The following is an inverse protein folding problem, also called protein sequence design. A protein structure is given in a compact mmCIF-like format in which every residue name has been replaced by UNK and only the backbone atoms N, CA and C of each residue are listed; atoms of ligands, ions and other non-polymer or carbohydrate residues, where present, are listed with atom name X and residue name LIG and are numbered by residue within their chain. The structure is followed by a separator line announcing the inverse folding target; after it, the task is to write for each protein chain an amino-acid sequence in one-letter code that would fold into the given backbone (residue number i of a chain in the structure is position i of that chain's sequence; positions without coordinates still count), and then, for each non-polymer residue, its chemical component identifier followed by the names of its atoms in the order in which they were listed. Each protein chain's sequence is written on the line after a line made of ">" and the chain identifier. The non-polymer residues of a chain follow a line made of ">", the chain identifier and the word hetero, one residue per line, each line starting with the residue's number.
data_IF_745531859169
#
_entry.id   IF_745531859169
#
_cell.length_a   1.000
_cell.length_b   1.000
_cell.length_c   1.000
_cell.angle_alpha   90.00
_cell.angle_beta   90.00
_cell.angle_gamma   90.00
#
_symmetry.space_group_name_H-M   'P 1'
#
loop_
_entity.id
_entity.type
_entity.pdbx_description
1 polymer ?
#
# COMPACT_ATOMS: atom_id res chain seq x y z
N UNK A 1 20.42 25.40 16.32
CA UNK A 1 18.58 24.70 16.60
C UNK A 1 18.03 23.94 16.03
N UNK A 2 18.01 23.73 14.34
CA UNK A 2 18.23 22.46 13.56
C UNK A 2 18.66 21.25 14.38
N UNK A 3 20.20 20.98 14.24
CA UNK A 3 20.70 20.33 14.67
C UNK A 3 20.75 19.50 16.56
N UNK A 4 20.48 20.16 17.12
CA UNK A 4 19.98 19.84 18.33
C UNK A 4 19.17 19.32 18.56
N UNK A 5 17.97 20.24 18.46
CA UNK A 5 16.45 19.69 18.08
C UNK A 5 16.62 17.93 17.09
N UNK A 6 17.26 17.89 16.44
CA UNK A 6 17.69 16.17 15.80
C UNK A 6 18.03 15.47 16.77
N UNK A 7 19.28 15.76 17.27
CA UNK A 7 19.90 14.82 18.00
C UNK A 7 19.26 14.65 19.18
N UNK A 8 18.64 15.59 19.64
CA UNK A 8 17.57 15.49 21.18
C UNK A 8 16.46 14.46 20.40
N UNK A 9 15.82 14.04 19.24
CA UNK A 9 14.79 13.50 19.03
C UNK A 9 15.59 11.66 18.51
N UNK A 10 16.86 11.78 17.99
CA UNK A 10 17.81 10.41 17.85
C UNK A 10 17.34 9.94 19.58
N UNK A 11 17.95 10.77 20.52
CA UNK A 11 18.16 10.60 21.77
C UNK A 11 16.75 9.59 22.64
N UNK A 12 15.74 10.67 22.13
CA UNK A 12 14.39 10.18 22.54
C UNK A 12 14.37 8.91 22.05
N UNK A 13 14.60 8.38 20.38
CA UNK A 13 14.21 7.18 19.93
C UNK A 13 14.99 5.91 20.58
N UNK A 14 16.36 6.28 20.43
CA UNK A 14 17.16 5.52 21.12
C UNK A 14 16.82 4.67 22.88
N UNK A 15 16.53 5.47 23.61
CA UNK A 15 15.78 5.62 24.98
C UNK A 15 14.41 4.76 24.88
N UNK A 16 13.73 5.56 24.12
CA UNK A 16 12.19 4.43 24.09
C UNK A 16 12.23 2.92 23.42
N UNK A 17 13.37 2.89 22.60
CA UNK A 17 13.61 1.24 21.68
C UNK A 17 14.37 0.46 22.70
N UNK A 18 14.79 0.89 24.02
CA UNK A 18 15.31 0.22 24.99
C UNK A 18 14.91 -0.15 25.93
N UNK A 19 13.49 0.80 26.20
CA UNK A 19 12.28 -0.06 27.02
C UNK A 19 11.32 -0.90 26.28
N UNK A 20 11.44 -0.99 24.91
CA UNK A 20 10.42 -1.64 23.94
C UNK A 20 10.33 -2.69 24.30
N UNK A 21 11.81 -3.48 24.35
CA UNK A 21 11.87 -4.94 25.21
C UNK A 21 11.22 -5.24 26.00
N UNK A 22 11.62 -5.03 27.25
CA UNK A 22 10.48 -4.96 28.63
C UNK A 22 8.91 -5.10 28.71
N UNK A 23 8.61 -4.73 27.38
CA UNK A 23 6.93 -4.42 27.33
C UNK A 23 6.73 -5.08 26.25
N UNK A 24 7.19 -6.13 25.71
CA UNK A 24 6.93 -6.44 24.42
C UNK A 24 5.75 -8.08 24.63
N UNK A 25 4.66 -7.41 23.77
CA UNK A 25 3.24 -8.83 23.80
C UNK A 25 3.79 -10.10 23.24
N UNK A 26 2.94 -10.52 23.29
CA UNK A 26 2.54 -12.02 22.99
C UNK A 26 2.26 -11.31 20.58
N UNK A 27 3.49 -12.16 20.13
CA UNK A 27 3.65 -12.21 18.69
C UNK A 27 3.06 -12.53 17.66
N UNK A 28 2.51 -13.41 18.50
CA UNK A 28 1.47 -14.82 17.35
C UNK A 28 0.41 -14.78 18.65
N UNK A 29 -0.37 -13.51 18.02
CA UNK A 29 -2.19 -14.02 18.94
C UNK A 29 -2.64 -15.15 18.28
N UNK A 30 -3.40 -15.68 19.32
CA UNK A 30 -4.63 -16.75 18.75
C UNK A 30 -5.91 -16.62 19.38
N UNK A 31 -6.34 -15.59 19.67
CA UNK A 31 -7.76 -14.76 19.99
C UNK A 31 -8.58 -14.75 18.74
N UNK A 32 -9.89 -15.53 18.61
CA UNK A 32 -10.56 -15.45 18.16
C UNK A 32 -11.27 -14.49 17.24
N UNK A 33 -11.27 -14.22 16.01
CA UNK A 33 -12.05 -12.97 15.85
C UNK A 33 -12.98 -13.01 14.69
N UNK A 34 -14.02 -12.25 14.14
CA UNK A 34 -14.25 -12.01 12.95
C UNK A 34 -15.12 -10.50 12.43
N UNK A 35 -15.16 -10.43 11.58
CA UNK A 35 -15.56 -8.91 10.84
C UNK A 35 -16.55 -9.75 9.78
N UNK A 36 -17.56 -9.21 9.30
CA UNK A 36 -18.44 -8.59 7.68
C UNK A 36 -19.14 -7.41 7.66
N UNK A 37 -18.86 -6.81 6.77
CA UNK A 37 -19.05 -5.43 6.55
C UNK A 37 -19.50 -5.63 5.09
N UNK A 38 -20.79 -5.16 5.26
CA UNK A 38 -21.25 -4.40 3.25
C UNK A 38 -20.75 -3.45 3.23
N UNK A 39 -19.91 -3.24 1.73
CA UNK A 39 -19.29 -2.05 1.01
C UNK A 39 -19.70 -1.83 0.08
N UNK A 40 -20.57 -0.95 -0.31
CA UNK A 40 -20.87 0.19 -1.29
C UNK A 40 -19.94 0.67 -2.16
N UNK A 41 -19.98 0.67 -2.79
CA UNK A 41 -19.03 1.27 -4.31
C UNK A 41 -19.10 1.76 -5.58
N UNK A 42 -18.17 2.70 -5.92
CA UNK A 42 -18.39 3.66 -6.98
C UNK A 42 -17.04 3.55 -7.78
N UNK A 43 -16.52 3.26 -8.30
CA UNK A 43 -14.96 3.03 -9.53
C UNK A 43 -15.66 3.83 -11.05
N UNK A 44 -15.00 5.10 -10.48
CA UNK A 44 -14.88 5.82 -11.76
C UNK A 44 -14.99 5.38 -13.59
N UNK A 45 -15.61 5.03 -14.02
CA UNK A 45 -15.33 4.03 -15.91
C UNK A 45 -16.00 3.09 -15.22
N UNK A 46 -15.70 2.40 -14.12
CA UNK A 46 -15.62 1.49 -13.95
C UNK A 46 -17.24 0.65 -13.67
N UNK A 47 -18.09 1.64 -12.96
CA UNK A 47 -19.84 1.73 -12.44
C UNK A 47 -19.84 1.88 -10.92
N UNK A 48 -20.62 1.13 -10.09
CA UNK A 48 -21.03 1.04 -9.02
C UNK A 48 -21.37 0.22 -8.71
N UNK A 49 -22.10 -0.47 -7.39
CA UNK A 49 -22.20 -1.82 -6.98
C UNK A 49 -22.33 -2.23 -5.38
N UNK A 50 -22.65 -3.78 -5.02
CA UNK A 50 -22.19 -3.56 -3.61
C UNK A 50 -21.31 -4.38 -3.36
N UNK A 51 -20.32 -4.56 -2.48
CA UNK A 51 -19.76 -5.92 -2.03
C UNK A 51 -19.87 -6.02 -0.50
N UNK A 52 -19.21 -7.39 -0.33
CA UNK A 52 -19.04 -7.65 0.84
C UNK A 52 -17.76 -8.23 1.64
N UNK A 53 -17.42 -7.90 2.66
CA UNK A 53 -16.14 -7.65 2.96
C UNK A 53 -16.09 -8.83 4.42
N UNK A 54 -15.46 -10.01 4.59
CA UNK A 54 -15.71 -11.02 5.46
C UNK A 54 -14.44 -11.24 5.89
N UNK A 55 -14.25 -11.62 6.95
CA UNK A 55 -12.55 -12.15 7.68
C UNK A 55 -13.04 -13.21 9.01
N UNK A 56 -12.42 -13.95 9.18
CA UNK A 56 -11.89 -14.56 10.50
C UNK A 56 -10.35 -14.59 10.37
N UNK A 57 -10.12 -14.56 11.73
CA UNK A 57 -8.60 -14.52 12.29
C UNK A 57 -8.27 -15.33 13.62
N UNK A 58 -7.33 -15.72 13.22
CA UNK A 58 -6.97 -16.61 14.44
C UNK A 58 -7.61 -18.20 14.18
N UNK A 59 -7.71 -18.50 13.21
CA UNK A 59 -8.60 -19.65 12.80
C UNK A 59 -7.87 -20.79 13.43
N UNK A 60 -8.86 -21.45 14.56
CA UNK A 60 -8.42 -22.56 15.20
C UNK A 60 -8.60 -24.18 13.92
N UNK A 61 -7.90 -25.04 14.37
CA UNK A 61 -8.02 -26.48 13.47
C UNK A 61 -8.05 -27.35 14.58
N UNK A 62 -9.18 -27.68 14.38
CA UNK A 62 -9.93 -28.53 15.64
C UNK A 62 -9.53 -27.84 17.51
N UNK A 63 -8.88 -28.67 17.67
CA UNK A 63 -8.45 -28.18 19.22
C UNK A 63 -6.88 -27.34 19.00
N UNK A 64 -6.29 -27.18 18.31
CA UNK A 64 -4.71 -26.21 17.63
C UNK A 64 -5.29 -24.63 17.69
N UNK A 65 -5.16 -23.86 18.52
CA UNK A 65 -4.54 -22.39 18.38
C UNK A 65 -4.03 -21.99 17.19
N UNK A 66 -4.47 -21.55 15.85
CA UNK A 66 -3.43 -20.37 14.76
C UNK A 66 -3.27 -19.19 15.16
N UNK A 67 -2.39 -18.95 14.29
CA UNK A 67 -2.55 -17.42 13.06
C UNK A 67 -3.01 -16.99 12.14
N UNK A 68 -3.63 -18.53 12.00
CA UNK A 68 -4.22 -18.42 10.67
C UNK A 68 -5.52 -17.49 10.22
N UNK A 69 -5.68 -16.27 9.58
CA UNK A 69 -5.98 -14.85 9.03
C UNK A 69 -6.73 -15.88 7.70
N UNK A 70 -8.13 -15.85 7.45
CA UNK A 70 -9.17 -15.83 6.41
C UNK A 70 -9.14 -14.40 5.73
N UNK A 71 -9.44 -13.74 4.58
CA UNK A 71 -9.83 -12.72 4.55
C UNK A 71 -10.74 -12.93 3.13
N UNK A 72 -12.00 -12.43 2.99
CA UNK A 72 -12.74 -12.59 1.24
C UNK A 72 -13.11 -11.24 0.99
N UNK A 73 -13.48 -10.81 -0.10
CA UNK A 73 -13.74 -9.53 -0.74
C UNK A 73 -14.77 -10.18 -1.58
N UNK A 74 -15.97 -9.66 -1.50
CA UNK A 74 -17.00 -10.26 -2.90
C UNK A 74 -17.86 -9.12 -3.22
N UNK A 75 -17.86 -8.64 -4.44
CA UNK A 75 -17.73 -7.76 -5.68
C UNK A 75 -19.02 -8.05 -5.94
N UNK A 76 -20.22 -7.19 -6.85
CA UNK A 76 -21.12 -7.39 -7.37
C UNK A 76 -21.68 -5.94 -8.17
N UNK A 77 -22.62 -5.77 -9.01
CA UNK A 77 -23.03 -4.86 -9.67
C UNK A 77 -22.37 -4.75 -11.01
N UNK A 78 -21.97 -3.52 -11.57
CA UNK A 78 -21.37 -3.02 -12.39
C UNK A 78 -19.92 -3.49 -13.09
N UNK A 79 -19.63 -3.89 -11.65
CA UNK A 79 -18.39 -5.03 -11.34
C UNK A 79 -18.18 -6.12 -10.66
N UNK A 80 -18.31 -7.73 -11.50
CA UNK A 80 -18.42 -8.70 -11.04
C UNK A 80 -17.03 -9.19 -10.45
N UNK A 81 -16.70 -10.23 -9.45
CA UNK A 81 -15.60 -10.54 -9.01
C UNK A 81 -15.12 -10.40 -7.16
N UNK A 82 -14.11 -10.83 -6.92
CA UNK A 82 -13.61 -11.01 -5.70
C UNK A 82 -12.19 -11.22 -4.98
N UNK A 83 -11.77 -11.22 -4.25
CA UNK A 83 -10.69 -11.56 -3.67
C UNK A 83 -10.91 -12.60 -2.50
N UNK A 84 -9.70 -13.53 -2.48
CA UNK A 84 -9.57 -14.50 -1.06
C UNK A 84 -8.57 -14.61 -0.83
N UNK A 85 -8.13 -14.34 0.19
CA UNK A 85 -6.63 -14.38 0.88
C UNK A 85 -6.40 -15.24 2.36
N UNK A 86 -5.23 -16.03 2.80
CA UNK A 86 -4.74 -16.03 3.85
C UNK A 86 -3.87 -15.86 4.10
N UNK A 87 -3.13 -15.53 5.41
CA UNK A 87 -2.23 -14.79 5.89
C UNK A 87 -2.27 -15.66 7.20
N UNK A 88 -0.69 -15.07 7.04
CA UNK A 88 -0.40 -15.72 9.07
C UNK A 88 -0.11 -17.27 8.92
N UNK A 89 -0.24 -18.49 8.05
CA UNK A 89 -0.53 -19.72 7.86
C UNK A 89 0.96 -20.28 8.24
N UNK A 90 0.33 -20.77 9.88
CA UNK A 90 2.04 -21.72 10.59
C UNK A 90 2.11 -22.78 9.54
N UNK A 91 3.13 -22.71 8.64
CA UNK A 91 3.71 -23.93 7.94
C UNK A 91 4.39 -24.52 8.97
N UNK A 92 5.13 -23.57 10.09
CA UNK A 92 6.32 -24.25 11.15
C UNK A 92 5.60 -23.63 11.85
N UNK A 93 4.98 -23.70 13.43
CA UNK A 93 4.62 -22.50 14.17
C UNK A 93 5.87 -21.52 14.93
N UNK A 94 5.23 -20.47 14.77
CA UNK A 94 6.35 -19.22 15.06
C UNK A 94 7.43 -19.03 14.41
N UNK A 95 7.80 -20.02 13.12
CA UNK A 95 9.03 -19.83 12.71
C UNK A 95 8.98 -19.67 11.40
N UNK A 96 7.97 -20.60 10.53
CA UNK A 96 7.45 -20.74 9.00
C UNK A 96 6.05 -20.28 8.73
N UNK A 97 5.72 -18.88 7.88
CA UNK A 97 4.51 -18.25 7.63
C UNK A 97 4.31 -18.48 6.80
N UNK A 98 3.01 -18.82 5.76
CA UNK A 98 2.75 -18.63 4.41
C UNK A 98 2.05 -17.90 3.87
N UNK A 99 1.41 -16.72 3.75
CA UNK A 99 0.48 -15.96 3.18
C UNK A 99 0.48 -16.47 1.25
N UNK A 100 -1.01 -16.46 1.00
CA UNK A 100 -1.32 -16.40 -0.25
C UNK A 100 -2.74 -16.00 -0.30
N UNK A 101 -2.73 -15.48 -1.70
CA UNK A 101 -4.28 -15.05 -2.08
C UNK A 101 -4.56 -14.94 -3.68
N UNK A 102 -5.74 -14.85 -3.78
CA UNK A 102 -5.49 -14.51 -5.70
C UNK A 102 -7.52 -13.73 -5.44
N UNK A 103 -7.33 -13.16 -6.51
CA UNK A 103 -8.25 -12.33 -7.19
C UNK A 103 -8.94 -12.27 -8.66
N UNK A 104 -10.23 -12.23 -8.90
CA UNK A 104 -10.59 -11.85 -10.27
C UNK A 104 -11.63 -11.00 -10.36
N UNK A 105 -11.49 -9.79 -11.28
CA UNK A 105 -12.19 -8.96 -11.48
C UNK A 105 -12.68 -9.19 -13.02
N UNK A 106 -14.24 -8.93 -13.55
CA UNK A 106 -14.46 -8.78 -14.83
C UNK A 106 -14.27 -7.43 -15.54
N UNK A 107 -14.44 -6.13 -14.69
CA UNK A 107 -13.87 -5.16 -14.85
C UNK A 107 -13.14 -4.22 -13.52
N UNK A 108 -12.56 -3.58 -13.84
CA UNK A 108 -11.74 -2.52 -12.95
C UNK A 108 -11.31 -1.30 -14.18
N UNK A 109 -10.58 0.20 -13.12
CA UNK A 109 -10.14 1.05 -13.48
C UNK A 109 -9.06 2.20 -12.99
N UNK A 110 -8.68 2.50 -13.39
CA UNK A 110 -7.23 3.58 -12.72
C UNK A 110 -7.27 4.82 -13.74
N UNK A 111 -6.84 5.67 -12.78
CA UNK A 111 -6.53 6.88 -13.63
C UNK A 111 -5.27 7.01 -13.86
N UNK A 112 -4.69 7.38 -15.26
CA UNK A 112 -3.74 7.27 -15.67
C UNK A 112 -3.47 9.57 -16.32
N UNK A 113 -2.23 9.73 -15.05
CA UNK A 113 -2.43 11.43 -14.74
C UNK A 113 -1.36 11.33 -16.52
N UNK A 114 -1.70 12.73 -17.16
CA UNK A 114 -0.75 12.97 -18.00
C UNK A 114 0.58 13.74 -17.48
N UNK A 115 0.59 14.23 -16.47
CA UNK A 115 1.57 14.73 -15.62
C UNK A 115 1.34 14.12 -14.31
N UNK A 116 2.72 12.96 -13.74
CA UNK A 116 2.84 12.56 -13.01
C UNK A 116 3.34 13.00 -11.48
N UNK A 117 3.83 14.68 -11.81
CA UNK A 117 4.75 15.17 -10.93
C UNK A 117 3.96 15.47 -9.71
N UNK A 118 4.94 16.09 -8.88
CA UNK A 118 3.96 17.21 -7.45
C UNK A 118 3.21 18.15 -8.24
N UNK A 119 3.87 18.88 -8.79
CA UNK A 119 2.46 20.14 -9.59
C UNK A 119 1.96 19.69 -10.56
N UNK A 120 1.83 18.57 -10.95
CA UNK A 120 0.62 18.52 -12.29
C UNK A 120 -1.02 18.65 -11.83
N UNK A 121 -1.87 18.67 -12.85
CA UNK A 121 -2.74 19.32 -12.32
C UNK A 121 -3.75 18.37 -12.40
N UNK A 122 -5.24 17.87 -11.17
CA UNK A 122 -5.66 17.25 -10.79
C UNK A 122 -6.50 16.88 -11.66
N UNK A 123 -6.78 17.48 -12.32
CA UNK A 123 -7.77 17.13 -13.56
C UNK A 123 -7.63 16.55 -14.63
N UNK A 124 -6.29 16.64 -15.29
CA UNK A 124 -5.46 16.44 -16.28
C UNK A 124 -5.11 14.55 -15.74
N UNK A 125 -6.03 14.51 -16.61
CA UNK A 125 -6.12 12.16 -16.43
C UNK A 125 -6.77 12.02 -17.31
N UNK A 126 -6.91 10.78 -17.51
CA UNK A 126 -7.88 9.82 -18.51
C UNK A 126 -7.78 8.50 -17.54
N UNK A 127 -8.75 7.73 -17.70
CA UNK A 127 -9.53 6.57 -17.38
C UNK A 127 -9.14 5.18 -18.29
N UNK A 128 -8.10 4.45 -17.59
CA UNK A 128 -7.88 3.15 -18.48
C UNK A 128 -8.72 2.31 -18.07
N UNK A 129 -9.48 1.85 -18.45
CA UNK A 129 -10.00 0.61 -18.77
C UNK A 129 -9.62 -0.70 -18.28
N UNK A 130 -9.63 -1.67 -17.48
CA UNK A 130 -9.33 -2.73 -17.16
C UNK A 130 -10.62 -3.57 -17.33
N UNK A 131 -10.23 -5.38 -18.23
CA UNK A 131 -11.41 -6.44 -18.30
C UNK A 131 -10.41 -7.21 -18.09
N UNK A 132 -10.88 -8.80 -17.48
CA UNK A 132 -10.53 -10.06 -17.06
C UNK A 132 -9.27 -9.61 -16.22
N UNK A 133 -9.41 -9.18 -15.22
CA UNK A 133 -8.15 -8.86 -14.49
C UNK A 133 -8.23 -9.75 -13.14
N UNK A 134 -7.18 -10.93 -13.31
CA UNK A 134 -6.93 -11.93 -11.67
C UNK A 134 -5.50 -11.94 -11.90
N UNK A 135 -5.32 -11.68 -10.35
CA UNK A 135 -3.51 -11.86 -9.72
C UNK A 135 -3.94 -12.95 -8.53
N UNK A 136 -2.68 -13.19 -8.30
CA UNK A 136 -2.22 -13.95 -7.29
C UNK A 136 -1.09 -13.68 -6.41
N UNK A 137 -0.79 -13.87 -5.20
CA UNK A 137 0.40 -12.86 -4.89
C UNK A 137 0.73 -14.55 -3.97
N UNK A 138 1.86 -15.19 -3.38
CA UNK A 138 2.38 -15.81 -2.18
C UNK A 138 3.30 -14.97 -1.60
N UNK A 139 3.70 -15.06 -0.01
CA UNK A 139 4.36 -14.98 0.60
C UNK A 139 5.30 -16.00 1.43
N UNK A 140 6.15 -15.83 1.48
CA UNK A 140 7.12 -16.65 2.33
C UNK A 140 7.71 -16.16 3.56
N UNK A 141 7.74 -16.05 4.61
CA UNK A 141 8.19 -15.41 5.56
C UNK A 141 8.85 -16.19 6.56
N UNK A 142 10.41 -16.24 7.30
CA UNK A 142 11.08 -17.05 8.59
C UNK A 142 10.97 -15.93 9.36
N UNK A 143 11.00 -16.38 10.45
CA UNK A 143 10.14 -15.65 11.85
C UNK A 143 11.42 -16.09 12.56
N UNK A 144 12.52 -14.75 13.28
CA UNK A 144 13.48 -15.22 14.28
C UNK A 144 13.46 -13.94 15.88
N UNK A 145 13.77 -14.36 16.74
CA UNK A 145 13.33 -14.16 17.74
C UNK A 145 12.13 -13.31 18.20
N UNK A 146 11.46 -14.15 18.17
CA UNK A 146 9.70 -14.05 18.52
C UNK A 146 9.31 -12.44 17.47
N UNK A 147 9.75 -12.56 16.50
CA UNK A 147 8.66 -11.96 15.28
C UNK A 147 9.55 -10.18 15.53
N UNK A 148 11.36 -10.41 16.26
CA UNK A 148 12.09 -9.26 15.84
C UNK A 148 12.70 -9.15 14.62
N UNK A 149 13.22 -10.18 14.22
CA UNK A 149 13.53 -10.33 12.92
C UNK A 149 12.65 -11.26 11.89
N UNK A 150 11.95 -10.70 10.42
CA UNK A 150 11.97 -11.61 9.94
C UNK A 150 12.65 -11.56 8.25
N UNK A 151 12.60 -12.32 7.91
CA UNK A 151 12.96 -12.61 6.32
C UNK A 151 11.79 -13.05 5.22
N UNK A 152 11.61 -12.49 3.93
CA UNK A 152 11.08 -12.78 3.37
C UNK A 152 10.92 -13.11 2.11
N UNK A 153 10.16 -13.21 1.30
CA UNK A 153 10.13 -13.25 -0.10
C UNK A 153 8.54 -12.87 -0.38
N UNK A 154 8.05 -12.42 -1.35
CA UNK A 154 6.65 -12.32 -1.76
C UNK A 154 6.83 -12.10 -3.36
N UNK A 155 5.79 -13.42 -4.07
CA UNK A 155 5.84 -13.21 -5.53
C UNK A 155 4.39 -12.63 -5.92
N UNK A 156 4.26 -12.07 -7.02
CA UNK A 156 2.95 -12.26 -7.89
C UNK A 156 2.86 -12.24 -9.03
N UNK A 157 1.82 -12.51 -9.35
CA UNK A 157 1.32 -12.93 -10.86
C UNK A 157 0.30 -12.12 -11.05
N UNK A 158 0.11 -11.10 -12.13
CA UNK A 158 -1.54 -10.15 -12.44
C UNK A 158 -1.48 -10.42 -13.74
N UNK A 159 -2.72 -10.74 -14.37
CA UNK A 159 -3.01 -10.76 -15.35
C UNK A 159 -4.20 -9.39 -15.88
N UNK A 160 -4.05 -9.36 -16.84
CA UNK A 160 -5.06 -7.79 -16.77
C UNK A 160 -5.02 -7.77 -18.72
N UNK A 161 -6.46 -6.97 -19.06
CA UNK A 161 -6.35 -6.73 -20.45
C UNK A 161 -6.85 -5.57 -20.67
N UNK A 162 -5.78 -4.37 -20.65
CA UNK A 162 -6.47 -2.97 -21.33
C UNK A 162 -7.63 -2.93 -22.64
N UNK A 163 -8.64 -2.74 -22.00
CA UNK A 163 -10.16 -2.65 -22.76
C UNK A 163 -10.51 -1.65 -23.63
N UNK A 164 -10.06 -0.35 -22.65
CA UNK A 164 -10.48 1.45 -23.01
C UNK A 164 -9.37 2.03 -22.36
N UNK A 165 -9.22 3.64 -23.08
CA UNK A 165 -9.48 4.97 -22.64
C UNK A 165 -10.44 5.80 -22.90
N UNK A 166 -11.18 6.11 -21.38
CA UNK A 166 -11.43 7.43 -21.52
C UNK A 166 -11.45 8.77 -21.03
N UNK A 167 -11.68 9.20 -21.49
CA UNK A 167 -12.08 10.57 -21.04
C UNK A 167 -12.46 11.02 -19.08
N UNK A 168 -12.16 12.39 -18.51
CA UNK A 168 -12.18 12.37 -17.49
C UNK A 168 -14.09 12.46 -17.28
N UNK A 169 -14.84 12.77 -18.20
CA UNK A 169 -16.34 12.80 -18.51
C UNK A 169 -16.90 11.23 -18.97
N UNK A 170 -15.78 10.49 -19.04
CA UNK A 170 -16.00 8.79 -19.39
C UNK A 170 -16.41 8.28 -20.84
N UNK A 171 -15.87 9.61 -21.40
CA UNK A 171 -15.97 9.61 -23.15
C UNK A 171 -15.13 8.80 -24.03
N UNK A 172 -15.35 7.69 -24.56
CA UNK A 172 -14.43 6.79 -25.38
C UNK A 172 -13.28 7.88 -26.07
N UNK A 173 -11.73 7.73 -25.90
CA UNK A 173 -11.06 7.76 -26.70
C UNK A 173 -9.82 7.41 -26.67
N UNK A 174 -9.79 6.10 -26.61
CA UNK A 174 -8.82 5.18 -27.27
C UNK A 174 -9.74 3.21 -26.85
N UNK A 175 -9.38 2.85 -27.83
CA UNK A 175 -10.17 1.47 -27.90
C UNK A 175 -8.69 0.62 -27.83
N UNK A 176 -9.14 -0.73 -27.08
CA UNK A 176 -7.53 -1.62 -26.93
C UNK A 176 -8.01 -3.03 -26.49
N UNK A 177 -7.36 -4.03 -27.02
CA UNK A 177 -7.29 -5.30 -26.78
C UNK A 177 -5.98 -6.13 -26.43
N UNK A 178 -5.67 -5.10 -25.58
CA UNK A 178 -4.22 -5.53 -25.24
C UNK A 178 -4.00 -6.40 -23.71
N UNK A 179 -3.86 -7.51 -23.66
CA UNK A 179 -3.83 -8.50 -22.70
C UNK A 179 -2.03 -8.19 -22.32
N UNK A 180 -1.92 -8.54 -20.96
CA UNK A 180 -0.65 -8.33 -20.16
C UNK A 180 -0.64 -9.01 -19.07
N UNK A 181 0.64 -9.69 -18.76
CA UNK A 181 0.87 -10.52 -17.65
C UNK A 181 2.31 -10.09 -17.16
N UNK A 182 2.21 -10.18 -16.04
CA UNK A 182 3.16 -9.40 -15.43
C UNK A 182 3.31 -10.21 -13.96
N UNK A 183 5.00 -11.25 -13.91
CA UNK A 183 5.74 -11.62 -12.51
C UNK A 183 6.12 -10.47 -12.23
N UNK A 184 6.07 -10.40 -10.63
CA UNK A 184 7.21 -9.79 -9.91
C UNK A 184 7.62 -10.51 -8.76
N UNK A 185 8.89 -10.45 -8.66
CA UNK A 185 9.44 -11.06 -6.81
C UNK A 185 10.03 -9.78 -6.21
N UNK A 186 9.34 -9.43 -5.06
CA UNK A 186 10.19 -9.36 -3.87
C UNK A 186 11.09 -9.66 -2.50
N UNK A 187 12.32 -9.32 -2.69
CA UNK A 187 13.33 -10.32 -1.33
C UNK A 187 13.06 -8.93 -0.37
N UNK A 188 13.10 -9.48 0.82
CA UNK A 188 13.08 -8.70 2.16
C UNK A 188 13.07 -8.85 3.68
N UNK A 189 13.18 -8.30 4.04
CA UNK A 189 13.53 -8.02 5.63
C UNK A 189 12.82 -7.11 7.05
N UNK A 190 12.36 -8.21 8.08
CA UNK A 190 11.72 -6.69 8.88
C UNK A 190 12.74 -6.73 9.95
N UNK A 191 12.92 -5.76 10.74
CA UNK A 191 13.43 -5.54 12.22
C UNK A 191 12.41 -4.49 12.37
N UNK A 192 12.08 -5.47 13.92
CA UNK A 192 10.72 -5.27 14.45
C UNK A 192 11.35 -4.94 15.69
N UNK A 193 11.51 -3.74 16.57
CA UNK A 193 12.07 -3.60 17.77
C UNK A 193 10.58 -3.07 18.65
N UNK A 194 9.70 -3.21 18.46
CA UNK A 194 8.56 -2.73 18.85
C UNK A 194 8.20 -3.36 20.16
N UNK A 195 7.46 -2.95 21.24
CA UNK A 195 7.00 -3.49 22.24
C UNK A 195 5.35 -4.51 21.65
N UNK A 196 4.84 -3.97 20.61
CA UNK A 196 3.75 -4.53 20.07
C UNK A 196 3.91 -4.26 18.43
N UNK A 197 3.58 -5.74 17.77
CA UNK A 197 3.86 -5.53 16.28
C UNK A 197 2.32 -5.18 15.70
N UNK A 198 1.16 -5.23 16.41
CA UNK A 198 0.17 -4.49 15.45
C UNK A 198 0.13 -3.38 16.04
N UNK A 199 0.08 -2.76 17.40
CA UNK A 199 -0.51 -1.17 17.72
C UNK A 199 0.98 -0.96 18.44
N UNK A 200 2.17 -0.97 18.05
CA UNK A 200 3.02 -0.15 18.86
C UNK A 200 2.97 1.23 19.31
N UNK A 201 3.66 1.16 20.62
CA UNK A 201 3.35 2.22 21.60
C UNK A 201 4.63 2.47 21.51
N UNK A 202 5.69 2.02 21.23
CA UNK A 202 7.25 2.23 21.72
C UNK A 202 8.02 1.77 20.59
N UNK A 203 9.03 1.76 20.46
CA UNK A 203 10.47 1.35 19.86
C UNK A 203 10.33 1.62 18.12
N UNK A 204 11.21 0.87 17.60
CA UNK A 204 11.46 0.93 15.66
C UNK A 204 11.14 -0.16 14.87
N UNK A 205 10.54 0.20 13.65
CA UNK A 205 10.27 -0.59 12.69
C UNK A 205 11.23 -0.38 11.77
N UNK A 206 12.02 -1.12 10.92
CA UNK A 206 12.61 -1.03 9.62
C UNK A 206 12.05 -2.37 8.84
N UNK A 207 11.64 -1.79 7.04
CA UNK A 207 11.60 -2.76 6.59
C UNK A 207 12.60 -2.40 5.26
N UNK A 208 13.13 -3.46 4.45
CA UNK A 208 14.05 -3.34 3.46
C UNK A 208 12.87 -4.34 2.66
N UNK A 209 12.81 -4.17 1.32
CA UNK A 209 12.71 -4.79 0.05
C UNK A 209 13.58 -4.40 -0.92
N UNK A 210 13.74 -5.47 -1.95
CA UNK A 210 14.52 -5.17 -3.18
C UNK A 210 13.92 -5.93 -4.27
N UNK A 211 13.07 -5.30 -4.91
CA UNK A 211 12.04 -6.45 -6.26
C UNK A 211 12.76 -6.09 -7.85
N UNK A 212 13.09 -6.74 -8.13
CA UNK A 212 13.47 -7.68 -9.58
C UNK A 212 12.45 -6.95 -10.69
N UNK A 213 12.86 -5.87 -11.40
CA UNK A 213 11.97 -5.82 -12.88
C UNK A 213 13.29 -6.12 -14.20
N UNK A 214 13.07 -7.29 -14.95
CA UNK A 214 13.92 -7.67 -15.90
C UNK A 214 12.97 -6.97 -16.95
N UNK A 215 14.24 -6.72 -18.48
CA UNK A 215 13.50 -6.57 -19.18
C UNK A 215 12.03 -7.97 -19.74
N UNK A 216 11.21 -6.94 -19.81
CA UNK A 216 10.07 -7.99 -20.67
C UNK A 216 9.62 -8.12 -22.23
N UNK A 217 10.21 -7.17 -22.90
CA UNK A 217 10.32 -6.94 -24.45
C UNK A 217 12.30 -6.60 -24.96
N UNK A 218 12.57 -6.40 -26.06
CA UNK A 218 13.90 -5.70 -26.43
C UNK A 218 13.50 -4.15 -26.22
N UNK A 219 12.81 -3.36 -26.40
CA UNK A 219 12.61 -2.28 -25.64
C UNK A 219 11.80 -1.77 -24.66
N UNK A 220 11.91 -2.96 -23.21
CA UNK A 220 11.73 -2.17 -22.02
C UNK A 220 12.82 -2.18 -21.10
N UNK A 221 13.14 -1.53 -20.06
CA UNK A 221 14.42 -1.23 -19.64
C UNK A 221 14.36 -2.71 -18.17
N UNK A 222 15.61 -2.94 -18.05
CA UNK A 222 16.20 -3.85 -16.89
C UNK A 222 16.46 -2.63 -15.39
N UNK A 223 15.58 -2.84 -14.77
CA UNK A 223 15.93 -2.43 -13.40
C UNK A 223 15.60 -3.23 -12.21
N UNK A 224 15.66 -2.49 -11.23
CA UNK A 224 15.19 -3.26 -9.70
C UNK A 224 15.09 -1.97 -8.75
N UNK A 225 14.16 -1.95 -7.46
CA UNK A 225 13.52 -1.16 -6.74
C UNK A 225 14.08 -1.72 -5.78
N UNK A 226 14.51 -0.63 -4.52
CA UNK A 226 14.86 -0.78 -3.53
C UNK A 226 14.31 0.07 -2.79
N UNK A 227 13.39 -0.50 -1.49
CA UNK A 227 12.30 0.79 -0.75
C UNK A 227 12.84 0.38 0.55
N UNK A 228 12.80 1.60 1.37
CA UNK A 228 12.70 1.62 3.19
C UNK A 228 12.34 1.88 3.32
N UNK A 229 11.27 1.48 4.59
CA UNK A 229 10.33 2.28 5.43
C UNK A 229 10.97 2.15 6.83
N UNK A 230 11.08 3.04 7.55
CA UNK A 230 11.40 3.53 9.03
C UNK A 230 10.19 4.04 9.96
N UNK A 231 10.34 3.27 11.10
CA UNK A 231 8.78 4.10 11.81
C UNK A 231 9.58 3.73 13.26
N UNK A 232 9.47 4.88 13.58
CA UNK A 232 9.97 5.13 15.07
C UNK A 232 8.52 5.50 15.93
N UNK A 233 8.10 4.85 17.27
CA UNK A 233 7.51 5.41 17.73
C UNK A 233 7.82 5.92 19.10
N UNK A 234 7.10 6.71 19.86
CA UNK A 234 7.83 7.67 21.24
C UNK A 234 6.26 7.85 22.09
N UNK A 235 6.50 7.02 23.13
CA UNK A 235 5.25 7.08 24.01
C UNK A 235 5.03 8.51 24.41
N UNK A 236 3.91 9.01 24.89
CA UNK A 236 3.67 10.32 25.72
C UNK A 236 2.40 10.48 26.41
N UNK A 237 1.91 11.12 27.15
CA UNK A 237 0.68 11.15 28.37
C UNK A 237 1.17 9.79 28.94
N UNK A 238 0.07 9.08 29.10
CA UNK A 238 0.00 7.64 29.79
C UNK A 238 0.18 6.74 29.01
N UNK A 239 -0.30 6.57 27.94
CA UNK A 239 -0.49 5.51 27.41
C UNK A 239 -0.59 5.67 25.60
N UNK A 240 -0.57 7.10 25.41
CA UNK A 240 -0.66 7.24 23.74
C UNK A 240 0.81 7.75 23.06
N UNK A 241 0.59 7.59 21.89
CA UNK A 241 1.75 7.31 20.61
C UNK A 241 2.24 8.56 20.11
N UNK A 242 3.22 9.01 19.56
CA UNK A 242 3.66 9.81 18.31
C UNK A 242 4.18 9.08 17.54
N UNK A 243 3.73 8.33 16.51
CA UNK A 243 4.28 7.91 15.69
C UNK A 243 5.20 8.75 14.06
N UNK A 244 6.50 8.00 13.80
CA UNK A 244 7.14 9.21 13.09
C UNK A 244 7.46 8.22 12.13
N UNK A 245 7.36 8.51 10.87
CA UNK A 245 7.52 7.41 9.49
C UNK A 245 8.56 8.27 8.20
N UNK A 246 9.29 7.47 7.56
CA UNK A 246 9.80 7.83 6.72
C UNK A 246 9.77 6.96 6.00
N UNK A 247 9.79 7.17 4.21
CA UNK A 247 9.97 6.21 3.52
C UNK A 247 10.96 6.59 2.54
N UNK A 248 11.21 5.84 1.68
CA UNK A 248 11.70 6.29 0.69
C UNK A 248 11.67 4.92 -0.11
N UNK A 249 11.35 4.93 -1.29
CA UNK A 249 11.74 4.08 -2.76
C UNK A 249 12.24 4.44 -4.13
N UNK A 250 13.50 3.67 -4.78
CA UNK A 250 14.32 3.94 -5.88
C UNK A 250 14.05 3.20 -6.68
N UNK A 251 14.03 3.46 -7.99
CA UNK A 251 14.59 2.61 -8.66
C UNK A 251 15.81 2.68 -9.38
N UNK A 252 17.21 1.91 -9.82
CA UNK A 252 18.07 1.76 -10.13
C UNK A 252 17.96 0.74 -11.62
N UNK A 253 18.15 1.82 -13.31
CA UNK A 253 18.02 1.23 -14.13
C UNK A 253 19.80 0.06 -14.50
N UNK A 254 19.56 -1.22 -14.60
CA UNK A 254 20.46 -1.57 -15.03
C UNK A 254 20.85 -1.31 -17.06
N UNK A 255 19.89 -1.54 -17.54
CA UNK A 255 19.94 -1.39 -18.94
C UNK A 255 18.93 -0.20 -19.19
N UNK A 256 19.14 0.60 -20.04
CA UNK A 256 17.74 1.13 -20.55
C UNK A 256 17.18 0.64 -21.69
N UNK A 257 15.75 1.06 -21.69
CA UNK A 257 14.93 0.56 -22.84
C UNK A 257 15.15 1.65 -23.50
N UNK A 258 14.39 1.02 -25.02
CA UNK A 258 14.13 2.11 -25.88
C UNK A 258 13.77 3.97 -26.14
N UNK A 259 14.26 4.90 -25.87
CA UNK A 259 13.97 5.96 -25.78
C UNK A 259 13.93 6.85 -26.85
N UNK A 260 13.90 6.37 -28.05
CA UNK A 260 13.27 7.04 -29.19
C UNK A 260 12.04 7.88 -28.96
N UNK A 261 11.47 8.55 -28.99
CA UNK A 261 10.10 9.48 -28.68
C UNK A 261 9.22 8.74 -30.24
N UNK A 262 9.95 9.27 -31.27
CA UNK A 262 9.42 9.11 -32.28
C UNK A 262 8.89 7.03 -32.29
N UNK A 263 9.89 6.74 -32.32
CA UNK A 263 10.33 4.50 -32.50
C UNK A 263 8.87 4.75 -31.07
N UNK A 264 8.75 4.81 -29.98
CA UNK A 264 7.70 4.96 -29.18
C UNK A 264 6.36 5.38 -29.32
N UNK A 265 6.51 6.48 -30.06
CA UNK A 265 4.99 6.97 -30.64
C UNK A 265 4.86 6.10 -31.67
N UNK A 266 5.08 5.50 -32.87
CA UNK A 266 5.14 4.93 -33.61
C UNK A 266 4.69 3.58 -33.26
N UNK A 267 4.90 3.09 -32.00
CA UNK A 267 4.99 1.75 -31.37
C UNK A 267 3.46 1.87 -30.73
N UNK A 268 3.02 2.60 -30.10
CA UNK A 268 1.68 2.91 -29.29
C UNK A 268 0.64 3.22 -30.59
N UNK A 269 0.86 3.87 -31.32
CA UNK A 269 0.03 4.00 -32.76
C UNK A 269 -0.39 2.90 -33.21
N UNK A 270 0.51 1.56 -33.31
CA UNK A 270 0.59 0.82 -34.13
C UNK A 270 -0.57 -0.47 -33.03
N UNK A 271 -0.70 0.01 -31.58
CA UNK A 271 -1.42 -0.79 -30.74
C UNK A 271 -2.71 -0.67 -30.58
N UNK A 272 -2.94 0.83 -30.85
CA UNK A 272 -4.20 1.37 -30.96
C UNK A 272 -5.24 0.43 -31.46
N UNK A 273 -6.26 0.14 -31.29
CA UNK A 273 -7.52 -0.34 -32.25
C UNK A 273 -8.78 0.56 -32.84
N UNK A 274 -8.78 1.73 -32.25
CA UNK A 274 -9.72 2.54 -32.63
C UNK A 274 -9.95 3.77 -31.71
N UNK A 275 -10.27 4.89 -32.35
CA UNK A 275 -10.57 5.85 -31.36
C UNK A 275 -9.13 6.71 -31.13
N UNK A 276 -7.98 6.51 -31.83
CA UNK A 276 -6.51 7.03 -31.35
C UNK A 276 -6.31 8.48 -31.24
N UNK A 277 -6.66 8.92 -30.44
CA UNK A 277 -6.26 10.43 -29.93
C UNK A 277 -4.71 10.49 -30.05
N UNK A 278 -4.14 11.53 -30.98
CA UNK A 278 -2.91 11.44 -30.78
C UNK A 278 -2.46 12.31 -29.58
N UNK A 279 -2.74 13.10 -29.22
CA UNK A 279 -2.63 13.11 -27.64
C UNK A 279 -1.92 12.17 -26.90
N UNK A 280 -3.34 11.52 -26.49
CA UNK A 280 -3.20 9.78 -25.58
C UNK A 280 -2.08 9.24 -25.74
N UNK A 281 -1.98 8.74 -27.25
CA UNK A 281 -0.88 8.26 -27.67
C UNK A 281 1.00 8.88 -27.46
N UNK A 282 0.25 10.23 -27.41
CA UNK A 282 2.33 10.98 -27.42
C UNK A 282 2.85 10.95 -25.71
N UNK A 283 1.22 10.90 -25.06
CA UNK A 283 1.27 11.04 -23.75
C UNK A 283 2.09 9.28 -22.96
N UNK A 284 1.19 8.34 -23.66
CA UNK A 284 1.81 6.77 -23.19
C UNK A 284 3.23 6.57 -23.48
N UNK A 285 3.40 7.39 -24.83
CA UNK A 285 4.98 7.20 -25.84
C UNK A 285 5.80 7.88 -24.48
N UNK A 286 5.63 9.03 -23.67
CA UNK A 286 6.39 10.23 -23.38
C UNK A 286 6.13 8.89 -21.52
N UNK A 287 5.71 8.40 -21.26
CA UNK A 287 5.76 7.79 -20.02
C UNK A 287 6.61 6.43 -19.90
N UNK A 288 5.92 6.12 -20.88
CA UNK A 288 7.28 5.06 -21.60
C UNK A 288 8.62 5.00 -21.95
N UNK A 289 9.05 6.48 -22.49
CA UNK A 289 10.01 6.85 -22.77
C UNK A 289 10.54 7.41 -20.78
N UNK A 290 9.99 7.97 -19.88
CA UNK A 290 10.93 7.99 -19.03
C UNK A 290 10.86 6.77 -17.80
N UNK A 291 10.24 5.60 -18.14
CA UNK A 291 10.17 4.54 -17.71
C UNK A 291 11.61 3.71 -18.26
N UNK A 292 11.47 3.97 -19.74
CA UNK A 292 12.29 3.10 -20.18
C UNK A 292 14.08 3.76 -19.68
N UNK A 293 14.17 5.36 -19.30
CA UNK A 293 15.38 5.84 -19.16
C UNK A 293 15.41 5.66 -17.36
N UNK A 294 14.68 5.97 -16.79
CA UNK A 294 14.60 5.71 -15.38
C UNK A 294 14.25 4.42 -14.31
N UNK A 295 13.63 3.48 -14.64
CA UNK A 295 12.71 2.87 -14.49
C UNK A 295 11.38 3.30 -13.39
N UNK A 296 10.70 2.68 -12.79
CA UNK A 296 9.45 2.80 -11.74
C UNK A 296 9.93 3.06 -10.57
N UNK A 297 9.75 3.24 -9.40
CA UNK A 297 10.03 3.33 -7.86
C UNK A 297 9.04 3.26 -7.16
N UNK A 298 7.64 3.47 -7.92
CA UNK A 298 6.47 3.39 -7.53
C UNK A 298 5.67 4.69 -7.47
N UNK A 299 4.58 4.95 -6.25
CA UNK A 299 3.99 5.80 -6.50
C UNK A 299 3.10 6.69 -4.98
N UNK A 300 2.74 7.50 -4.86
CA UNK A 300 2.14 8.29 -4.00
C UNK A 300 0.49 8.80 -3.96
N UNK A 301 -0.23 8.48 -2.78
CA UNK A 301 -1.49 8.77 -2.75
C UNK A 301 -1.67 7.03 -2.51
N UNK A 302 -3.31 7.36 -1.94
CA UNK A 302 -4.11 6.12 -1.59
C UNK A 302 -4.05 6.07 0.00
N UNK A 303 -4.26 4.53 0.48
CA UNK A 303 -4.33 4.70 2.06
C UNK A 303 -3.18 4.40 3.25
N UNK A 304 -2.08 4.08 2.56
CA UNK A 304 -0.45 4.23 2.82
C UNK A 304 0.13 5.18 3.10
N UNK A 305 0.04 6.38 2.40
CA UNK A 305 0.65 7.13 2.24
C UNK A 305 0.54 7.88 1.64
N UNK A 306 0.02 9.79 1.65
CA UNK A 306 -0.40 11.09 1.45
C UNK A 306 -1.78 10.74 0.91
N UNK A 307 -2.43 10.32 2.02
CA UNK A 307 -4.15 10.15 1.86
C UNK A 307 -5.17 11.07 1.58
N UNK A 308 -4.65 12.28 1.43
CA UNK A 308 -5.57 13.08 0.78
C UNK A 308 -5.94 12.95 -0.53
N UNK A 309 -4.88 12.10 -1.48
CA UNK A 309 -4.71 11.98 -2.86
C UNK A 309 -5.14 10.80 -2.68
N UNK A 310 -5.97 10.30 -4.29
CA UNK A 310 -5.86 9.50 -4.94
C UNK A 310 -4.85 8.68 -5.19
N UNK A 311 -5.37 7.16 -5.14
CA UNK A 311 -3.92 6.03 -5.13
C UNK A 311 -3.28 5.95 -6.38
N UNK A 312 -1.97 6.27 -6.49
CA UNK A 312 -0.92 6.56 -7.64
C UNK A 312 -1.39 7.75 -8.24
N UNK A 313 -1.90 8.49 -7.52
CA UNK A 313 -1.40 9.89 -8.10
C UNK A 313 -0.42 11.10 -8.39
N UNK A 314 0.63 10.67 -7.68
CA UNK A 314 2.13 11.13 -8.19
C UNK A 314 2.66 9.82 -8.66
N UNK A 315 3.69 9.62 -9.45
CA UNK A 315 4.57 8.45 -9.57
C UNK A 315 5.65 8.73 -10.09
N UNK A 316 7.35 7.91 -9.91
CA UNK A 316 8.30 8.75 -10.27
C UNK A 316 9.55 7.03 -9.88
N UNK A 317 10.48 7.43 -10.97
CA UNK A 317 11.81 6.63 -10.33
C UNK A 317 11.79 6.66 -9.08
N UNK A 318 11.67 8.02 -8.73
CA UNK A 318 12.43 8.33 -6.92
C UNK A 318 11.07 8.67 -6.09
N UNK A 319 10.90 8.09 -5.03
CA UNK A 319 9.84 8.27 -4.21
C UNK A 319 10.11 8.27 -2.99
N UNK A 320 9.84 9.39 -2.41
CA UNK A 320 9.84 9.54 -0.84
C UNK A 320 8.88 10.33 0.07
N UNK A 321 8.65 9.75 1.42
CA UNK A 321 7.52 10.41 1.98
C UNK A 321 7.83 10.26 3.56
N UNK A 322 7.10 11.28 3.74
CA UNK A 322 7.34 11.36 5.84
C UNK A 322 5.63 11.83 6.05
N UNK A 323 6.38 11.15 7.34
CA UNK A 323 4.72 11.03 8.08
C UNK A 323 4.76 11.14 9.82
N UNK A 324 4.35 11.83 10.18
CA UNK A 324 4.15 11.93 11.62
C UNK A 324 2.56 11.81 11.79
N UNK A 325 2.03 10.79 13.27
CA UNK A 325 0.99 11.29 13.22
C UNK A 325 0.87 10.72 15.17
N UNK A 326 0.05 11.66 15.27
CA UNK A 326 -0.28 11.12 17.28
C UNK A 326 -1.72 10.73 17.26
N UNK A 327 -1.41 9.68 17.94
CA UNK A 327 -2.28 8.51 18.66
C UNK A 327 -2.83 8.92 19.97
N UNK A 328 -4.10 9.52 20.06
CA UNK A 328 -4.62 9.76 20.83
C UNK A 328 -5.29 8.28 21.86
N UNK A 329 -4.76 7.82 22.86
CA UNK A 329 -5.69 6.19 23.10
C UNK A 329 -6.53 6.95 24.08
N UNK A 330 -7.30 6.30 24.14
CA UNK A 330 -8.77 7.10 24.78
C UNK A 330 -9.04 5.90 26.07
N UNK A 331 -8.74 4.70 25.72
CA UNK A 331 -9.18 3.37 26.68
C UNK A 331 -7.84 2.10 25.84
N UNK A 332 -7.53 1.61 27.29
CA UNK A 332 -6.85 0.62 26.82
C UNK A 332 -7.23 -0.97 27.81
N UNK A 333 -8.76 -0.78 28.24
CA UNK A 333 -9.38 -2.03 28.03
C UNK A 333 -9.96 -2.96 27.90
N UNK A 334 -9.80 -4.16 28.00
CA UNK A 334 -9.84 -5.90 27.29
C UNK A 334 -11.17 -5.97 27.51
N UNK A 335 -11.83 -5.29 26.43
CA UNK A 335 -13.37 -5.82 26.45
C UNK A 335 -13.79 -6.83 25.64
N UNK A 336 -14.73 -7.89 25.76
CA UNK A 336 -14.78 -8.78 24.35
C UNK A 336 -16.16 -7.94 24.08
N UNK A 337 -16.81 -7.96 22.56
CA UNK A 337 -17.98 -7.75 22.02
C UNK A 337 -18.39 -9.29 21.11
N UNK A 338 -19.44 -9.07 20.80
CA UNK A 338 -20.19 -10.23 19.72
C UNK A 338 -21.31 -9.19 19.62
N UNK A 339 -21.02 -8.84 18.04
CA UNK A 339 -22.18 -8.59 17.98
C UNK A 339 -22.49 -9.03 15.99
N UNK A 340 -23.91 -9.21 15.54
CA UNK A 340 -24.27 -10.16 14.50
C UNK A 340 -23.34 -9.42 13.39
N UNK A 341 -22.56 -8.98 13.20
CA UNK A 341 -21.18 -8.38 11.68
C UNK A 341 -19.61 -8.61 12.72
N UNK A 342 -19.90 -8.38 13.79
CA UNK A 342 -18.20 -8.46 14.52
C UNK A 342 -18.31 -8.89 16.05
N UNK A 343 -16.90 -10.14 16.14
CA UNK A 343 -17.29 -10.34 17.20
C UNK A 343 -15.24 -10.04 17.29
N UNK A 344 -14.88 -9.59 18.68
CA UNK A 344 -13.14 -10.06 19.12
C UNK A 344 -13.38 -9.25 20.55
N UNK A 345 -12.35 -9.25 20.84
CA UNK A 345 -11.71 -8.13 21.92
C UNK A 345 -11.41 -7.24 22.01
N UNK A 346 -12.11 -5.83 22.45
CA UNK A 346 -11.83 -4.67 22.13
C UNK A 346 -9.89 -4.52 22.97
N UNK A 347 -9.35 -4.27 22.47
CA UNK A 347 -8.09 -3.84 23.36
C UNK A 347 -7.56 -2.10 23.39
N UNK A 348 -8.07 -1.45 22.49
CA UNK A 348 -8.10 -0.17 22.51
C UNK A 348 -9.16 0.77 21.78
N UNK A 349 -9.17 1.78 22.03
CA UNK A 349 -9.79 3.05 21.37
C UNK A 349 -9.01 4.37 20.85
N UNK A 350 -8.59 4.50 19.89
CA UNK A 350 -7.72 5.89 19.57
C UNK A 350 -8.51 7.06 18.66
N UNK A 351 -7.83 8.11 18.81
CA UNK A 351 -7.97 9.13 17.93
C UNK A 351 -7.05 9.77 17.43
N UNK A 352 -6.38 9.59 16.48
CA UNK A 352 -5.11 10.00 15.62
C UNK A 352 -5.72 10.99 14.70
N UNK A 353 -4.46 12.04 14.80
CA UNK A 353 -3.87 12.97 13.99
C UNK A 353 -2.95 12.96 12.92
N UNK A 354 -2.76 13.37 11.62
CA UNK A 354 -2.02 13.15 10.92
C UNK A 354 -1.38 14.26 10.27
N UNK A 355 -0.45 14.27 9.74
CA UNK A 355 0.49 14.96 8.90
C UNK A 355 1.50 14.40 8.25
N UNK A 356 1.33 14.47 6.94
CA UNK A 356 2.36 13.66 5.81
C UNK A 356 2.81 14.81 4.67
N UNK A 357 3.74 14.45 4.45
CA UNK A 357 4.28 14.88 2.87
C UNK A 357 5.03 14.09 2.08
N UNK A 358 5.22 13.94 0.56
CA UNK A 358 5.64 13.38 -0.33
C UNK A 358 5.98 14.00 -1.23
N UNK A 359 7.06 13.63 -2.05
CA UNK A 359 7.73 13.94 -3.26
C UNK A 359 8.09 12.71 -4.15
N UNK A 360 7.86 12.78 -5.48
CA UNK A 360 8.30 12.09 -6.42
C UNK A 360 9.32 12.69 -7.57
N UNK A 361 10.45 11.73 -8.03
CA UNK A 361 11.54 12.49 -8.76
C UNK A 361 11.73 11.48 -10.05
N UNK A 362 12.43 12.14 -11.19
CA UNK A 362 12.96 11.11 -12.15
C UNK A 362 14.71 11.11 -11.82
N UNK A 363 14.92 11.84 -10.82
CA UNK A 363 16.42 11.62 -10.24
C UNK A 363 16.12 12.16 -8.86
N UNK A 364 17.67 11.37 -7.86
CA UNK A 364 17.15 11.49 -6.48
C UNK A 364 17.56 13.21 -6.02
N UNK A 365 18.45 13.69 -6.97
CA UNK A 365 18.79 15.25 -6.83
C UNK A 365 17.70 16.05 -6.72
N UNK A 366 16.67 15.90 -7.33
CA UNK A 366 15.09 16.44 -7.86
C UNK A 366 14.20 16.08 -6.65
N UNK A 367 14.35 15.28 -5.69
CA UNK A 367 13.28 15.13 -4.63
C UNK A 367 12.97 16.48 -3.99
N UNK A 368 12.14 16.62 -3.32
CA UNK A 368 11.84 17.63 -2.18
C UNK A 368 11.75 19.19 -2.91
N UNK A 369 12.47 19.03 -4.31
CA UNK A 369 12.24 20.54 -5.37
C UNK A 369 10.63 20.72 -4.93
N UNK A 370 9.76 19.93 -5.23
CA UNK A 370 8.36 19.67 -5.20
C UNK A 370 7.89 18.96 -4.04
N UNK A 371 6.67 19.49 -3.17
CA UNK A 371 6.05 18.51 -2.59
C UNK A 371 4.58 18.53 -2.38
N UNK A 372 3.67 17.59 -1.86
CA UNK A 372 2.59 17.71 -1.04
C UNK A 372 2.13 17.19 -0.06
N UNK A 373 1.23 17.97 0.64
CA UNK A 373 1.29 17.78 2.20
C UNK A 373 -0.25 16.94 2.32
N UNK A 374 -0.97 16.29 3.07
CA UNK A 374 -1.88 15.33 3.54
C UNK A 374 -2.07 15.51 4.91
N UNK A 375 -2.95 16.30 5.79
CA UNK A 375 -3.42 16.27 7.15
C UNK A 375 -4.67 15.62 7.01
N UNK A 376 -5.37 14.90 8.39
CA UNK A 376 -6.22 14.32 8.85
C UNK A 376 -6.03 14.28 10.48
N UNK A 377 -7.61 13.31 10.36
CA UNK A 377 -7.72 12.69 11.87
C UNK A 377 -8.43 11.56 11.33
N UNK A 378 -8.20 10.35 12.18
CA UNK A 378 -9.15 9.05 12.39
C UNK A 378 -9.53 8.41 13.55
N UNK A 379 -10.18 7.50 13.67
CA UNK A 379 -10.70 7.26 14.61
C UNK A 379 -10.12 5.72 14.71
N UNK A 380 -9.32 4.51 15.50
CA UNK A 380 -9.10 3.28 15.74
C UNK A 380 -9.92 2.45 16.66
N UNK A 381 -10.47 1.48 16.24
CA UNK A 381 -10.41 0.19 16.91
C UNK A 381 -9.12 -0.88 17.14
N UNK A 382 -8.62 -0.59 17.92
CA UNK A 382 -7.82 -1.82 18.27
C UNK A 382 -8.54 -3.18 18.86
N UNK A 383 -8.26 -4.05 18.25
CA UNK A 383 -8.52 -5.68 18.83
C UNK A 383 -7.24 -6.67 19.29
N UNK A 384 -7.77 -7.75 19.91
CA UNK A 384 -6.96 -8.80 20.37
C UNK A 384 -6.52 -9.71 19.63
N UNK A 385 -7.67 -9.74 18.50
CA UNK A 385 -7.13 -10.94 17.37
C UNK A 385 -5.75 -10.21 15.99
N UNK A 386 -5.71 -8.78 16.60
CA UNK A 386 -4.75 -8.41 15.72
C UNK A 386 -5.40 -7.66 14.61
N UNK A 387 -6.48 -7.35 14.76
CA UNK A 387 -7.41 -6.60 13.50
C UNK A 387 -7.33 -4.68 14.20
N UNK A 388 -7.04 -4.01 13.69
CA UNK A 388 -7.22 -2.68 13.83
C UNK A 388 -8.03 -1.93 12.71
N UNK A 389 -9.76 -1.48 13.27
CA UNK A 389 -10.50 -0.72 12.23
C UNK A 389 -10.04 0.61 12.25
N UNK A 390 -10.01 1.06 10.82
CA UNK A 390 -9.74 2.46 11.17
C UNK A 390 -11.06 3.18 9.93
N UNK A 391 -11.11 4.95 10.36
CA UNK A 391 -11.77 5.44 9.56
C UNK A 391 -11.04 6.94 10.03
N UNK A 392 -10.83 7.39 8.36
CA UNK A 392 -9.55 8.45 8.17
C UNK A 392 -10.12 9.35 7.89
N UNK A 393 -10.53 10.72 8.06
CA UNK A 393 -10.82 11.70 6.90
C UNK A 393 -9.34 12.80 6.56
N UNK A 394 -8.96 12.77 5.29
CA UNK A 394 -7.85 13.39 4.75
C UNK A 394 -8.08 14.30 4.54
N UNK A 395 -7.26 15.73 4.41
CA UNK A 395 -7.45 16.73 3.57
C UNK A 395 -6.18 17.63 3.15
N UNK A 396 -5.81 17.77 1.56
CA UNK A 396 -5.13 18.35 1.06
C UNK A 396 -5.45 19.42 0.15
N UNK A 397 -3.79 19.47 -1.12
CA UNK A 397 -4.36 20.86 -2.15
C UNK A 397 -5.25 20.39 -3.34
N UNK A 398 -5.84 18.55 -3.27
CA UNK A 398 -6.91 18.37 -4.28
C UNK A 398 -8.65 18.33 -3.63
N UNK A 399 -8.57 18.83 -2.42
CA UNK A 399 -9.85 18.15 -1.62
C UNK A 399 -9.27 17.38 -0.13
N UNK A 400 -10.77 16.79 0.11
CA UNK A 400 -10.88 15.73 1.42
C UNK A 400 -11.40 14.84 0.66
N UNK A 401 -10.56 13.49 1.53
CA UNK A 401 -10.69 11.58 1.23
C UNK A 401 -11.05 11.14 2.82
N UNK A 402 -11.81 10.49 2.65
CA UNK A 402 -12.49 9.67 4.01
C UNK A 402 -11.61 8.20 2.95
N UNK A 403 -11.47 7.09 4.31
CA UNK A 403 -11.06 5.97 4.07
C UNK A 403 -11.06 5.25 5.23
N UNK A 404 -11.33 4.15 4.70
CA UNK A 404 -11.82 3.07 5.80
C UNK A 404 -10.67 1.66 5.56
N UNK A 405 -9.41 1.34 6.55
CA UNK A 405 -8.68 0.83 6.12
C UNK A 405 -8.81 -0.26 7.55
N UNK A 406 -8.43 -1.58 6.71
CA UNK A 406 -7.95 -2.90 7.88
C UNK A 406 -6.80 -3.11 8.16
N UNK A 407 -6.21 -2.85 9.22
CA UNK A 407 -4.75 -2.25 9.62
C UNK A 407 -3.97 -1.01 9.71
N UNK A 408 -2.95 -0.80 10.26
CA UNK A 408 -2.03 0.39 10.56
C UNK A 408 -1.50 1.00 8.93
N UNK A 409 -1.43 2.27 9.32
CA UNK A 409 -0.61 3.20 7.52
C UNK A 409 0.73 2.91 7.75
N UNK A 410 1.42 2.85 6.58
CA UNK A 410 2.77 2.80 6.53
C UNK A 410 3.13 1.01 6.92
N UNK A 411 2.01 0.10 6.67
CA UNK A 411 2.03 -1.59 7.11
C UNK A 411 3.61 -2.16 5.39
N UNK A 412 3.19 -3.27 5.87
CA UNK A 412 3.98 -4.21 4.89
C UNK A 412 3.44 -4.90 4.06
N UNK A 413 2.19 -4.51 3.69
CA UNK A 413 1.41 -5.21 2.52
C UNK A 413 0.95 -4.09 1.93
N UNK A 414 2.16 -4.36 0.48
CA UNK A 414 1.64 -3.41 -0.78
C UNK A 414 2.85 -2.56 -0.97
N UNK A 415 3.69 -2.71 -0.47
CA UNK A 415 5.08 -1.85 -0.64
C UNK A 415 5.76 -2.14 -2.35
#
# INVERSE_FOLDING_TARGET
>A
MKKLSFLFIIFILIHSSVSAIERRTEQFPTDFGYLTLPLPYVIPGAGMGLGFLGGFNNVPFGSTETTLDLFAILITGDIGGGIVLATDVPVIPEMFLLDVGQGNFDKGSFRSYRDRRMNSDPDDYVISELSDTRFRFTRLTLTFFDRMFDVFTFGTNNKSTLSAIRDKEGKLIYEANQSFEGDSRSNGFQIDWTDDRTDPQKGLKLIYTNTDSPDSASDSPDYFVQSYNFTGYIPVLSYSTFALNWYRSGATVRKQGNTDLDYLIAKETATCFSNCDSETIALLAKNRQATNQYGSGGSLGGTERMRSYVGGRFSGAQVESRGAEFRWNLSDEKTAFDWYFIKDIRTGFQVAFFYEEGTVADKTSDLWNEKRTSAGIGTRLVTGSGFVYRLDFATGKEGGSTIVIFDYPWGTFGQ
#
